data_IF_601936077612
#
_entry.id   IF_601936077612
#
_cell.length_a   1.000
_cell.length_b   1.000
_cell.length_c   1.000
_cell.angle_alpha   90.00
_cell.angle_beta   90.00
_cell.angle_gamma   90.00
#
_symmetry.space_group_name_H-M   'P 1'
#
loop_
_entity.id
_entity.type
_entity.pdbx_description
1 polymer ?
#
# COMPACT_ATOMS: atom_id res chain seq x y z
N UNK A 1 5.49 30.56 -1.74
CA UNK A 1 4.52 30.16 -3.41
C UNK A 1 5.08 30.31 -4.26
N UNK A 2 6.37 29.28 -4.13
CA UNK A 2 6.77 28.76 -5.43
C UNK A 2 6.97 27.23 -6.14
N UNK A 3 6.49 26.68 -5.12
CA UNK A 3 5.96 25.13 -5.56
C UNK A 3 4.94 24.68 -6.01
N UNK A 4 4.00 25.78 -6.39
CA UNK A 4 2.74 25.32 -6.60
C UNK A 4 2.76 25.08 -8.35
N UNK A 5 4.22 26.07 -8.94
CA UNK A 5 4.02 26.37 -10.50
C UNK A 5 4.83 25.30 -11.15
N UNK A 6 6.04 24.12 -10.33
CA UNK A 6 6.90 23.18 -11.08
C UNK A 6 5.91 22.27 -10.87
N UNK A 7 5.42 22.03 -9.82
CA UNK A 7 5.09 20.51 -9.40
C UNK A 7 3.52 19.92 -10.51
N UNK A 8 2.90 21.28 -11.19
CA UNK A 8 1.78 20.77 -12.16
C UNK A 8 2.41 20.39 -13.12
N UNK A 9 3.54 21.17 -13.50
CA UNK A 9 4.13 20.89 -15.17
C UNK A 9 4.71 19.41 -15.15
N UNK A 10 5.07 18.93 -14.10
CA UNK A 10 5.52 17.56 -14.39
C UNK A 10 4.48 16.78 -14.44
N UNK A 11 3.20 16.73 -13.87
CA UNK A 11 2.28 16.31 -13.79
C UNK A 11 1.99 15.45 -15.61
N UNK A 12 1.85 16.96 -15.95
CA UNK A 12 1.56 17.16 -18.18
C UNK A 12 2.80 16.20 -18.52
N UNK A 13 3.90 15.80 -17.65
CA UNK A 13 5.10 14.86 -18.69
C UNK A 13 4.34 13.52 -19.26
N UNK A 14 4.83 13.46 -20.62
CA UNK A 14 4.14 11.80 -21.11
C UNK A 14 4.34 10.82 -20.48
N UNK A 15 5.67 10.55 -19.85
CA UNK A 15 5.69 9.51 -18.87
C UNK A 15 4.75 9.34 -17.44
N UNK A 16 4.63 10.31 -16.80
CA UNK A 16 4.03 10.56 -15.60
C UNK A 16 1.90 10.51 -15.68
N UNK A 17 2.12 10.68 -17.01
CA UNK A 17 0.47 10.79 -17.52
C UNK A 17 0.50 8.92 -17.94
N UNK A 18 1.45 8.11 -18.58
CA UNK A 18 1.31 7.10 -18.93
C UNK A 18 1.12 6.50 -17.69
N UNK A 19 1.58 6.49 -16.44
CA UNK A 19 2.10 5.84 -15.27
C UNK A 19 0.58 6.27 -14.47
N UNK A 20 0.13 7.47 -14.63
CA UNK A 20 -1.28 7.90 -13.74
C UNK A 20 -2.15 6.50 -14.89
N UNK A 21 -2.37 6.49 -16.32
CA UNK A 21 -3.40 5.72 -16.97
C UNK A 21 -3.16 4.38 -16.19
N UNK A 22 -1.78 3.63 -16.09
CA UNK A 22 -1.58 2.92 -15.80
C UNK A 22 -2.25 2.24 -14.30
N UNK A 23 -2.48 3.45 -13.48
CA UNK A 23 -2.56 3.58 -11.58
C UNK A 23 -4.01 3.82 -11.38
N UNK A 24 -4.87 4.36 -12.74
CA UNK A 24 -6.03 4.75 -12.76
C UNK A 24 -7.13 3.98 -13.63
N UNK A 25 -6.53 2.44 -13.74
CA UNK A 25 -7.70 2.00 -14.64
C UNK A 25 -8.61 1.19 -13.97
N UNK A 26 -9.39 1.42 -15.07
CA UNK A 26 -10.88 0.73 -14.55
C UNK A 26 -10.83 -0.16 -13.49
N UNK A 27 -10.02 -1.09 -13.49
CA UNK A 27 -9.98 -2.92 -12.46
C UNK A 27 -8.99 -1.98 -11.46
N UNK A 28 -9.87 -1.83 -10.17
CA UNK A 28 -9.23 -2.08 -9.00
C UNK A 28 -7.72 -3.39 -8.46
N UNK A 29 -7.92 -4.06 -9.14
CA UNK A 29 -7.15 -5.04 -9.14
C UNK A 29 -5.75 -5.26 -10.30
N UNK A 30 -6.04 -4.82 -10.98
CA UNK A 30 -4.91 -3.97 -12.03
C UNK A 30 -4.26 -3.18 -11.68
N UNK A 31 -4.54 -2.18 -10.69
CA UNK A 31 -3.90 -1.18 -9.92
C UNK A 31 -3.69 -1.97 -9.13
N UNK A 32 -3.92 -2.38 -8.01
CA UNK A 32 -3.53 -3.35 -7.09
C UNK A 32 -1.97 -3.70 -7.19
N UNK A 33 -1.97 -5.15 -8.43
CA UNK A 33 -0.99 -6.03 -8.32
C UNK A 33 0.35 -4.63 -9.44
N UNK A 34 -0.72 -3.90 -10.29
CA UNK A 34 0.56 -2.76 -11.05
C UNK A 34 1.71 -2.39 -9.59
N UNK A 35 0.93 -1.68 -9.02
CA UNK A 35 1.80 -0.75 -7.85
C UNK A 35 2.82 -1.94 -7.20
N UNK A 36 2.28 -3.05 -6.93
CA UNK A 36 3.39 -4.22 -6.05
C UNK A 36 4.05 -4.69 -6.71
N UNK A 37 3.79 -4.72 -8.25
CA UNK A 37 5.21 -4.97 -9.20
C UNK A 37 6.23 -3.99 -9.11
N UNK A 38 5.55 -2.77 -9.29
CA UNK A 38 6.44 -1.19 -9.08
C UNK A 38 7.44 -1.33 -7.71
N UNK A 39 6.86 -1.32 -6.96
CA UNK A 39 7.27 -1.75 -5.48
C UNK A 39 8.29 -2.69 -5.78
N UNK A 40 8.54 -3.97 -5.82
CA UNK A 40 9.35 -4.68 -6.18
C UNK A 40 10.30 -4.62 -7.13
N UNK A 41 9.87 -3.47 -8.27
CA UNK A 41 11.04 -3.29 -9.08
C UNK A 41 12.02 -2.36 -8.48
N UNK A 42 11.13 -1.05 -8.18
CA UNK A 42 12.17 -0.30 -7.54
C UNK A 42 12.91 -0.72 -6.16
N UNK A 43 12.67 -1.88 -5.65
CA UNK A 43 13.04 -2.05 -4.50
C UNK A 43 13.08 -1.11 -2.82
N UNK A 44 11.20 -0.17 -3.37
CA UNK A 44 11.60 0.43 -2.16
C UNK A 44 9.66 0.98 -2.40
N UNK A 45 9.26 1.04 -1.13
CA UNK A 45 7.72 1.51 -1.12
C UNK A 45 8.03 3.35 -0.67
N UNK A 46 8.56 3.82 -0.17
CA UNK A 46 9.06 5.10 0.13
C UNK A 46 8.67 6.23 -1.35
N UNK A 47 9.39 5.59 -2.31
CA UNK A 47 9.88 6.41 -3.24
C UNK A 47 7.71 6.66 -4.29
N UNK A 48 7.36 5.60 -4.16
CA UNK A 48 5.99 5.31 -4.47
C UNK A 48 5.14 6.25 -4.16
N UNK A 49 5.16 5.59 -2.31
CA UNK A 49 4.15 6.52 -1.64
C UNK A 49 4.56 8.31 -1.95
N UNK A 50 5.87 8.50 -2.09
CA UNK A 50 5.62 10.16 -2.49
C UNK A 50 5.33 10.36 -3.98
N UNK A 51 5.07 9.60 -4.76
CA UNK A 51 4.60 10.07 -6.02
C UNK A 51 3.10 9.76 -6.05
N UNK A 52 3.10 8.87 -5.07
CA UNK A 52 1.12 8.60 -5.02
C UNK A 52 0.64 9.64 -3.99
N UNK A 53 1.28 10.42 -3.21
CA UNK A 53 1.18 11.61 -2.14
C UNK A 53 0.73 12.76 -3.27
N UNK A 54 1.76 12.99 -4.01
CA UNK A 54 2.00 13.89 -4.83
C UNK A 54 0.98 14.60 -6.08
N UNK A 55 0.69 12.92 -6.55
CA UNK A 55 -0.66 12.72 -7.39
C UNK A 55 -1.63 13.00 -7.26
N UNK A 56 -2.07 12.52 -5.99
CA UNK A 56 -3.29 12.87 -5.37
C UNK A 56 -3.51 14.10 -4.55
N UNK A 57 -2.33 14.42 -4.29
CA UNK A 57 -2.38 16.18 -3.87
C UNK A 57 -2.71 17.49 -4.76
N UNK A 58 -2.25 17.09 -6.38
CA UNK A 58 -2.70 17.77 -7.78
C UNK A 58 -4.11 17.42 -8.14
N UNK A 59 -4.69 16.64 -7.42
CA UNK A 59 -5.75 16.15 -8.11
C UNK A 59 -6.15 15.37 -9.54
N UNK A 60 -4.82 14.81 -9.71
CA UNK A 60 -4.26 13.88 -10.64
C UNK A 60 -5.23 12.54 -10.81
N UNK A 61 -5.04 11.91 -9.29
CA UNK A 61 -5.89 10.87 -8.72
C UNK A 61 -6.93 10.62 -7.97
N UNK A 62 -8.06 10.22 -7.79
CA UNK A 62 -9.44 10.54 -6.74
C UNK A 62 -8.58 9.30 -6.29
N UNK A 63 -9.52 9.70 -4.68
CA UNK A 63 -9.34 9.25 -3.60
C UNK A 63 -9.25 7.69 -3.47
N UNK A 64 -9.88 7.03 -4.46
CA UNK A 64 -10.42 5.56 -4.14
C UNK A 64 -9.25 5.19 -4.97
N UNK A 65 -8.55 5.42 -5.60
CA UNK A 65 -7.12 5.05 -6.57
C UNK A 65 -6.17 4.88 -5.33
N UNK A 66 -5.97 6.31 -4.73
CA UNK A 66 -4.98 6.50 -3.79
C UNK A 66 -4.83 5.29 -2.45
N UNK A 67 -6.60 4.75 -2.25
CA UNK A 67 -6.51 3.57 -1.47
C UNK A 67 -5.89 2.37 -1.96
N UNK A 68 -6.37 1.88 -3.09
CA UNK A 68 -5.93 0.60 -3.92
C UNK A 68 -4.04 1.14 -3.96
N UNK A 69 -4.14 2.08 -4.13
CA UNK A 69 -2.34 1.96 -4.53
C UNK A 69 -1.78 1.78 -2.90
N UNK A 70 -2.32 2.49 -1.79
CA UNK A 70 -1.52 2.29 -0.54
C UNK A 70 -1.76 0.33 -0.40
N UNK A 71 -2.84 -0.27 -0.47
CA UNK A 71 -3.05 -1.66 -0.78
C UNK A 71 -1.98 -2.39 -1.50
N UNK A 72 -2.14 -2.05 -2.74
CA UNK A 72 -0.67 -2.64 -3.83
C UNK A 72 0.74 -2.13 -2.89
N UNK A 73 0.83 -1.21 -2.58
CA UNK A 73 2.28 -0.83 -1.51
C UNK A 73 2.64 -2.00 -0.46
N UNK A 74 1.72 -2.37 0.20
CA UNK A 74 1.71 -3.21 0.98
C UNK A 74 1.75 -4.68 0.87
N UNK A 75 1.57 -5.02 -0.19
CA UNK A 75 1.53 -6.22 -1.48
C UNK A 75 3.25 -6.35 -1.48
N UNK A 76 3.71 -5.50 -2.35
CA UNK A 76 4.44 -5.06 -2.75
C UNK A 76 5.87 -5.39 -1.77
N UNK A 77 5.64 -4.73 -0.62
CA UNK A 77 6.60 -4.57 0.62
C UNK A 77 6.80 -6.05 0.80
N UNK A 78 5.28 -6.79 0.80
CA UNK A 78 5.22 -8.03 1.44
C UNK A 78 6.27 -9.25 0.74
N UNK A 79 6.01 -8.62 -0.83
CA UNK A 79 6.91 -9.66 -1.95
C UNK A 79 8.35 -9.22 -1.80
N UNK A 80 8.81 -8.21 -1.59
CA UNK A 80 10.00 -7.67 -1.40
C UNK A 80 10.64 -8.46 -0.41
N UNK A 81 10.18 -8.75 0.57
CA UNK A 81 10.44 -8.86 2.11
C UNK A 81 10.59 -11.06 1.61
N UNK A 82 9.67 -11.08 0.88
CA UNK A 82 9.81 -12.66 0.11
C UNK A 82 10.97 -12.78 -0.03
N UNK A 83 11.22 -12.11 -1.24
CA UNK A 83 12.65 -11.92 -2.18
C UNK A 83 13.58 -12.36 -1.29
N UNK A 84 13.93 -11.11 -0.17
CA UNK A 84 14.94 -11.02 0.56
C UNK A 84 15.44 -12.43 1.30
N UNK A 85 14.19 -13.07 1.52
CA UNK A 85 14.21 -13.77 2.50
C UNK A 85 15.06 -15.48 2.21
N UNK A 86 14.62 -15.41 0.91
CA UNK A 86 15.02 -16.36 -0.09
C UNK A 86 16.76 -16.87 -0.17
N UNK A 87 17.39 -16.27 0.03
CA UNK A 87 19.23 -15.94 0.44
C UNK A 87 19.28 -15.68 1.96
N UNK A 88 18.14 -16.10 3.12
CA UNK A 88 18.77 -16.17 4.18
C UNK A 88 18.17 -17.58 5.06
N UNK A 89 19.04 -17.60 6.02
CA UNK A 89 18.84 -18.68 6.81
C UNK A 89 18.93 -18.11 8.81
N UNK A 90 18.20 -19.12 9.50
CA UNK A 90 17.93 -18.95 10.46
C UNK A 90 17.10 -17.89 10.93
N UNK A 91 17.21 -17.04 12.32
CA UNK A 91 16.01 -16.09 12.43
C UNK A 91 15.82 -15.34 11.56
N UNK A 92 16.89 -14.92 10.52
CA UNK A 92 16.79 -13.56 9.70
C UNK A 92 15.77 -13.86 9.07
N UNK A 93 15.59 -15.22 8.16
CA UNK A 93 14.80 -15.69 7.24
C UNK A 93 13.49 -15.44 8.18
N UNK A 94 13.24 -15.97 9.41
CA UNK A 94 11.93 -15.36 10.03
C UNK A 94 11.57 -14.47 10.40
N UNK A 95 12.03 -13.78 10.29
CA UNK A 95 12.19 -12.05 10.76
C UNK A 95 11.34 -11.99 9.19
N UNK A 96 11.46 -12.19 8.01
CA UNK A 96 11.48 -11.36 6.61
C UNK A 96 10.08 -12.54 6.42
N UNK A 97 10.59 -13.60 6.93
CA UNK A 97 8.75 -14.54 6.50
C UNK A 97 7.32 -13.75 7.69
N UNK A 98 8.09 -13.46 8.63
CA UNK A 98 6.95 -12.59 8.91
C UNK A 98 6.63 -11.35 8.67
N UNK A 99 7.17 -10.62 8.61
CA UNK A 99 7.21 -8.88 7.22
C UNK A 99 6.05 -9.51 6.17
N UNK A 100 6.72 -10.57 5.44
CA UNK A 100 6.15 -11.17 4.63
C UNK A 100 4.04 -11.59 4.91
N UNK A 101 3.96 -12.40 5.70
CA UNK A 101 2.63 -12.88 6.07
C UNK A 101 1.91 -11.75 6.40
N UNK A 102 2.26 -10.62 7.30
CA UNK A 102 1.92 -9.65 7.80
C UNK A 102 1.16 -9.08 6.72
N UNK A 103 2.26 -8.39 5.75
CA UNK A 103 2.03 -7.85 4.31
C UNK A 103 0.87 -7.76 3.79
N UNK A 104 1.11 -9.41 3.51
CA UNK A 104 -0.10 -9.78 2.49
C UNK A 104 -1.43 -10.01 3.81
N UNK A 105 -1.53 -10.63 4.70
CA UNK A 105 -2.90 -10.26 4.62
C UNK A 105 -3.39 -9.15 5.13
N UNK A 106 -2.88 -7.79 5.02
CA UNK A 106 -3.35 -6.65 4.97
C UNK A 106 -3.66 -6.28 3.96
N UNK A 107 -2.70 -6.68 3.30
CA UNK A 107 -3.15 -5.77 1.48
C UNK A 107 -3.96 -7.03 1.21
N UNK A 108 -4.23 -7.84 1.63
CA UNK A 108 -6.04 -8.88 0.94
C UNK A 108 -6.87 -8.18 2.12
N UNK A 109 -6.41 -8.06 3.14
CA UNK A 109 -8.12 -7.79 4.34
C UNK A 109 -8.55 -6.75 3.50
N UNK A 110 -7.56 -5.61 3.25
CA UNK A 110 -7.95 -3.94 2.93
C UNK A 110 -8.28 -4.17 1.17
N UNK A 111 -8.36 -4.83 0.58
CA UNK A 111 -8.24 -5.36 -0.71
C UNK A 111 -9.91 -5.73 -0.68
N UNK A 112 -10.34 -6.86 0.13
CA UNK A 112 -11.25 -7.22 0.31
C UNK A 112 -12.65 -6.47 0.97
N UNK A 113 -12.06 -5.74 2.45
CA UNK A 113 -12.64 -4.39 2.60
C UNK A 113 -13.31 -3.50 1.73
N UNK A 114 -12.33 -2.91 0.74
CA UNK A 114 -12.71 -2.41 -0.21
C UNK A 114 -13.47 -2.61 -1.32
N UNK A 115 -13.31 -4.07 -1.41
CA UNK A 115 -14.52 -4.24 -2.65
C UNK A 115 -15.75 -4.53 -2.02
N UNK A 116 -15.99 -4.98 -0.46
CA UNK A 116 -17.18 -4.77 0.54
C UNK A 116 -17.99 -4.32 0.48
N UNK A 117 -16.79 -3.07 0.71
CA UNK A 117 -17.78 -1.62 1.26
C UNK A 117 -18.56 -0.93 -0.38
N UNK A 118 -17.68 -1.57 -1.26
CA UNK A 118 -18.43 -1.17 -2.58
C UNK A 118 -19.73 -1.83 -3.16
N UNK A 119 -19.55 -3.41 -2.90
CA UNK A 119 -20.57 -3.70 -3.05
C UNK A 119 -21.66 -3.30 -2.27
N UNK A 120 -21.53 -2.74 -0.89
CA UNK A 120 -22.76 -2.53 0.48
C UNK A 120 -22.85 -1.37 -0.36
N UNK A 121 -21.94 -0.43 -1.09
CA UNK A 121 -21.81 1.20 -0.92
C UNK A 121 -21.89 1.77 0.13
N UNK A 122 -21.40 1.12 0.97
CA UNK A 122 -21.07 1.64 2.83
C UNK A 122 -19.70 2.93 2.52
N UNK A 123 -18.72 2.59 1.67
CA UNK A 123 -17.60 3.45 1.73
C UNK A 123 -16.84 3.63 3.06
N UNK A 124 -16.85 3.09 4.33
CA UNK A 124 -16.76 3.55 5.34
C UNK A 124 -15.14 3.88 5.47
N UNK A 125 -14.15 3.40 4.92
CA UNK A 125 -12.93 3.14 5.18
C UNK A 125 -12.68 5.11 4.67
N UNK A 126 -12.95 4.71 3.40
CA UNK A 126 -13.06 6.20 2.99
C UNK A 126 -13.12 7.53 3.55
N UNK A 127 -14.70 7.11 3.74
CA UNK A 127 -15.71 8.65 4.96
C UNK A 127 -14.59 8.84 6.35
N UNK A 128 -14.47 7.35 6.90
CA UNK A 128 -13.56 7.78 8.33
C UNK A 128 -12.19 8.04 7.72
N UNK A 129 -11.38 8.07 6.67
CA UNK A 129 -9.90 8.91 6.52
C UNK A 129 -10.36 10.07 6.64
N UNK A 130 -11.52 10.29 5.24
CA UNK A 130 -11.39 12.20 5.49
C UNK A 130 -11.94 13.25 6.22
N UNK A 131 -12.95 12.11 6.58
CA UNK A 131 -13.03 12.79 8.54
C UNK A 131 -12.24 13.41 9.13
N UNK A 132 -11.22 12.73 9.25
CA UNK A 132 -10.23 12.96 10.34
C UNK A 132 -8.97 13.66 9.09
N UNK A 133 -9.25 14.15 8.24
CA UNK A 133 -8.21 14.55 7.30
C UNK A 133 -8.36 16.11 6.79
N UNK A 134 -7.74 16.95 6.89
CA UNK A 134 -7.61 18.30 6.43
C UNK A 134 -7.21 18.74 5.28
N UNK A 135 -6.28 18.09 4.97
CA UNK A 135 -5.32 18.39 3.55
C UNK A 135 -5.20 17.43 2.86
N UNK A 136 -5.48 17.16 1.60
CA UNK A 136 -4.49 15.69 0.67
C UNK A 136 -3.80 15.47 1.36
N UNK A 137 -2.31 15.44 1.72
CA UNK A 137 -1.31 14.55 2.44
C UNK A 137 -1.48 14.12 3.65
N UNK A 138 -2.08 14.94 4.36
CA UNK A 138 -2.92 14.16 5.84
C UNK A 138 -3.60 13.09 5.59
N UNK A 139 -4.26 13.37 4.43
CA UNK A 139 -5.67 12.10 3.93
C UNK A 139 -4.65 11.14 3.48
N UNK A 140 -3.33 10.97 2.73
CA UNK A 140 -2.73 10.10 2.39
C UNK A 140 -2.02 9.37 3.96
N UNK A 141 -1.38 10.18 4.87
CA UNK A 141 -0.82 9.74 6.16
C UNK A 141 -1.87 8.91 7.28
N UNK A 142 -2.96 9.45 7.10
CA UNK A 142 -3.86 8.96 8.23
C UNK A 142 -4.55 7.70 7.90
N UNK A 143 -4.51 7.28 6.82
CA UNK A 143 -4.57 6.34 5.49
C UNK A 143 -3.76 5.25 5.97
N UNK A 144 -2.46 5.10 5.65
CA UNK A 144 -1.15 4.85 6.03
C UNK A 144 -1.31 4.24 7.88
N UNK A 145 -1.25 5.62 8.82
CA UNK A 145 -1.46 5.69 9.42
C UNK A 145 -2.52 4.33 10.35
N UNK A 146 -3.82 4.89 10.10
CA UNK A 146 -4.80 3.58 10.18
C UNK A 146 -4.17 1.99 9.56
N UNK A 147 -4.08 1.95 8.57
CA UNK A 147 -3.28 0.45 8.17
C UNK A 147 -2.41 0.01 8.80
N UNK A 148 -1.38 0.76 9.22
CA UNK A 148 -0.05 0.12 10.31
C UNK A 148 -1.17 -0.31 11.68
N UNK A 149 -1.57 0.97 12.18
CA UNK A 149 -2.50 0.69 13.16
C UNK A 149 -2.82 -1.04 13.34
N UNK A 150 -3.60 -1.22 12.90
CA UNK A 150 -4.59 -2.43 12.19
C UNK A 150 -3.18 -3.85 12.09
N UNK A 151 -1.97 -3.01 11.36
CA UNK A 151 -1.20 -4.21 11.19
C UNK A 151 -0.26 -4.70 12.67
N UNK A 152 -0.10 -3.21 12.83
CA UNK A 152 0.36 -3.75 14.40
C UNK A 152 -0.50 -4.90 15.51
N UNK A 153 -2.04 -4.12 15.50
CA UNK A 153 -2.51 -5.07 16.06
C UNK A 153 -2.78 -6.29 15.67
N UNK A 154 -3.19 -6.61 14.57
CA UNK A 154 -3.14 -8.04 13.73
C UNK A 154 -1.70 -8.92 14.27
N UNK A 155 -0.39 -7.88 14.08
CA UNK A 155 0.32 -8.49 14.54
C UNK A 155 1.30 -8.99 15.66
N UNK A 156 0.70 -8.14 16.80
CA UNK A 156 0.78 -8.44 18.35
C UNK A 156 -0.29 -9.68 18.95
N UNK A 157 -1.93 -9.82 18.12
CA UNK A 157 -2.31 -11.21 18.77
C UNK A 157 -2.17 -12.40 17.91
N UNK A 158 -1.66 -12.11 16.74
CA UNK A 158 -1.17 -13.40 16.13
C UNK A 158 0.66 -13.74 16.46
N UNK A 159 1.47 -13.22 17.10
CA UNK A 159 2.65 -13.45 17.20
C UNK A 159 2.81 -14.60 17.42
N UNK A 160 2.09 -15.34 18.44
CA UNK A 160 2.47 -16.60 19.25
C UNK A 160 2.08 -17.59 18.24
N UNK A 161 0.65 -18.00 17.75
CA UNK A 161 0.53 -18.47 16.42
C UNK A 161 1.37 -18.57 15.23
N UNK A 162 1.75 -17.27 14.60
CA UNK A 162 2.85 -17.53 13.75
C UNK A 162 4.48 -17.91 14.11
N UNK A 163 4.52 -17.40 15.52
CA UNK A 163 6.02 -18.00 15.74
C UNK A 163 6.24 -19.28 15.55
N UNK A 164 5.34 -20.45 16.49
CA UNK A 164 4.94 -21.43 16.24
C UNK A 164 4.74 -22.20 14.93
N UNK A 165 4.09 -21.74 14.27
CA UNK A 165 4.28 -22.25 12.46
C UNK A 165 5.36 -22.26 11.66
N UNK A 166 5.98 -20.83 11.81
CA UNK A 166 7.22 -19.89 11.07
C UNK A 166 8.11 -21.40 11.36
N UNK A 167 8.75 -21.72 12.65
CA UNK A 167 9.62 -22.41 13.17
C UNK A 167 9.84 -23.71 12.76
N UNK A 168 8.09 -24.23 12.39
CA UNK A 168 7.98 -25.82 12.14
C UNK A 168 8.41 -25.46 10.63
N UNK A 169 8.46 -24.77 9.79
CA UNK A 169 8.32 -24.61 8.29
C UNK A 169 10.21 -24.47 7.96
N UNK A 170 10.89 -23.85 8.32
CA UNK A 170 12.51 -23.22 8.33
C UNK A 170 13.11 -23.93 9.65
N UNK A 171 12.42 -25.44 10.14
CA UNK A 171 13.90 -25.48 10.93
C UNK A 171 14.20 -26.73 9.61
#
# INVERSE_FOLDING_TARGET
MFINSQSGAVVNLPEVQSFIMMLTTANPLLTFFTLAAFVVLVQSAIPMLFIAINLFAQQAIPFEYMMIIIYGIHLGNASRAYIFSMGLEGVSKKIFMFQTLFGVIVALLFLFIYYLETFLGTHFVKNLILSLSITPAMTVLNLILFIEMIVATISMLLSKPLSSWITRLYT
#
